data_IF_101962892836
#
_entry.id   IF_101962892836
#
_cell.length_a   1.000
_cell.length_b   1.000
_cell.length_c   1.000
_cell.angle_alpha   90.00
_cell.angle_beta   90.00
_cell.angle_gamma   90.00
#
_symmetry.space_group_name_H-M   'P 1'
#
loop_
_entity.id
_entity.type
_entity.pdbx_description
1 polymer ?
#
# COMPACT_ATOMS: atom_id res chain seq x y z
N UNK A 1 23.86 8.53 -18.32
CA UNK A 1 22.80 7.79 -18.63
C UNK A 1 22.55 6.91 -17.33
N UNK A 2 21.99 7.12 -16.39
CA UNK A 2 22.29 6.67 -14.93
C UNK A 2 21.00 5.59 -14.80
N UNK A 3 20.72 4.68 -15.39
CA UNK A 3 20.24 3.43 -15.34
C UNK A 3 19.82 3.05 -13.72
N UNK A 4 18.73 3.54 -13.09
CA UNK A 4 18.82 3.36 -11.35
C UNK A 4 17.93 1.83 -12.08
N UNK A 5 18.83 0.91 -11.27
CA UNK A 5 18.13 -0.53 -11.61
C UNK A 5 17.75 -0.59 -9.87
N UNK A 6 16.40 0.19 -9.47
CA UNK A 6 15.98 -0.27 -8.43
C UNK A 6 15.15 -2.05 -8.84
N UNK A 7 16.24 -2.69 -8.27
CA UNK A 7 15.38 -4.25 -7.90
C UNK A 7 14.28 -4.10 -6.75
N UNK A 8 13.13 -3.95 -7.30
CA UNK A 8 11.94 -4.03 -6.42
C UNK A 8 12.52 -5.22 -5.74
N UNK A 9 11.92 -5.00 -4.30
CA UNK A 9 12.13 -5.97 -3.22
C UNK A 9 11.69 -7.20 -3.37
N UNK A 10 11.88 -8.76 -3.32
CA UNK A 10 11.52 -9.98 -3.45
C UNK A 10 10.43 -9.75 -2.49
N UNK A 11 10.19 -9.31 -1.11
CA UNK A 11 9.08 -9.57 -0.30
C UNK A 11 7.92 -8.73 -1.11
N UNK A 12 8.23 -7.49 -1.33
CA UNK A 12 6.59 -6.82 -2.24
C UNK A 12 6.33 -7.15 -3.12
N UNK A 13 7.45 -7.87 -4.23
CA UNK A 13 7.05 -8.67 -5.40
C UNK A 13 5.91 -9.67 -4.80
N UNK A 14 5.47 -10.24 -4.01
CA UNK A 14 4.72 -11.22 -3.41
C UNK A 14 3.17 -10.47 -3.24
N UNK A 15 3.42 -9.13 -3.32
CA UNK A 15 1.51 -8.11 -3.13
C UNK A 15 1.17 -7.89 -4.74
N UNK A 16 2.01 -8.37 -5.19
CA UNK A 16 1.63 -8.13 -6.90
C UNK A 16 0.01 -9.15 -7.29
N UNK A 17 0.55 -10.22 -7.10
CA UNK A 17 -0.62 -11.28 -7.08
C UNK A 17 -1.92 -11.48 -5.78
N UNK A 18 -1.37 -11.09 -5.00
CA UNK A 18 -2.48 -10.63 -3.36
C UNK A 18 -3.64 -9.63 -4.47
N UNK A 19 -2.84 -8.49 -4.76
CA UNK A 19 -3.79 -7.03 -4.97
C UNK A 19 -4.55 -8.09 -6.21
N UNK A 20 -4.22 -8.74 -7.46
CA UNK A 20 -4.91 -9.16 -8.67
C UNK A 20 -5.51 -9.70 -7.98
N UNK A 21 -5.85 -10.84 -7.35
CA UNK A 21 -6.70 -11.95 -6.83
C UNK A 21 -7.76 -11.20 -5.68
N UNK A 22 -6.92 -10.38 -4.84
CA UNK A 22 -8.35 -9.47 -4.46
C UNK A 22 -9.23 -8.29 -4.98
N UNK A 23 -8.87 -7.81 -6.85
CA UNK A 23 -8.99 -7.32 -7.41
C UNK A 23 -10.03 -8.04 -8.64
N UNK A 24 -9.78 -9.11 -8.68
CA UNK A 24 -10.52 -9.72 -9.52
C UNK A 24 -12.01 -9.97 -8.78
N UNK A 25 -11.91 -10.40 -7.35
CA UNK A 25 -12.87 -10.88 -6.41
C UNK A 25 -13.73 -9.87 -5.95
N UNK A 26 -13.50 -9.17 -5.69
CA UNK A 26 -13.84 -7.64 -4.85
C UNK A 26 -14.03 -6.43 -5.38
N UNK A 27 -13.58 -6.29 -6.45
CA UNK A 27 -13.44 -4.90 -7.58
C UNK A 27 -11.83 -4.57 -7.12
N UNK A 28 -11.46 -3.31 -7.86
CA UNK A 28 -10.09 -2.95 -7.97
C UNK A 28 -10.19 -2.12 -6.88
N UNK A 29 -8.86 -1.77 -6.42
CA UNK A 29 -8.72 -0.73 -5.87
C UNK A 29 -7.92 0.96 -5.87
N UNK A 30 -8.38 1.59 -5.01
CA UNK A 30 -8.25 2.71 -5.56
C UNK A 30 -6.60 3.13 -4.61
N UNK A 31 -6.05 2.57 -3.67
CA UNK A 31 -4.70 2.41 -3.07
C UNK A 31 -3.92 1.16 -2.58
N UNK A 32 -2.92 0.72 -3.03
CA UNK A 32 -2.62 -0.41 -2.71
C UNK A 32 -1.08 -0.49 -2.74
N UNK A 33 -0.61 -0.16 -1.16
CA UNK A 33 0.69 0.31 -0.82
C UNK A 33 1.29 0.06 0.29
N UNK A 34 2.40 -0.32 0.62
CA UNK A 34 3.08 -0.77 1.80
C UNK A 34 4.30 0.37 2.18
N UNK A 35 3.99 0.60 3.09
CA UNK A 35 5.23 1.70 4.26
C UNK A 35 5.69 0.92 4.87
N UNK A 36 7.01 0.94 5.23
CA UNK A 36 8.05 1.02 5.88
C UNK A 36 8.36 2.27 6.63
N UNK A 37 8.05 2.06 8.04
CA UNK A 37 8.04 3.69 8.94
C UNK A 37 9.77 3.44 9.57
N UNK A 38 10.09 4.69 9.18
CA UNK A 38 11.56 5.22 9.57
C UNK A 38 12.15 4.25 11.11
N UNK A 39 10.89 4.19 12.26
CA UNK A 39 11.65 3.55 13.49
C UNK A 39 11.49 2.31 13.74
N UNK A 40 10.88 1.44 12.63
CA UNK A 40 10.73 0.20 12.21
C UNK A 40 11.11 -0.76 11.19
N UNK A 41 12.21 -0.40 11.11
CA UNK A 41 13.36 -1.21 9.23
C UNK A 41 12.21 -2.36 9.51
N UNK A 42 12.89 -2.95 8.10
CA UNK A 42 11.94 -4.55 7.70
C UNK A 42 10.47 -4.64 7.32
N UNK A 43 9.58 -4.08 8.65
CA UNK A 43 8.61 -4.34 8.44
C UNK A 43 7.84 -2.82 8.44
N UNK A 44 6.60 -3.45 7.18
CA UNK A 44 5.89 -3.09 6.87
C UNK A 44 4.52 -2.78 7.40
N UNK A 45 4.06 -1.43 6.59
CA UNK A 45 1.90 -1.90 7.13
C UNK A 45 1.83 -1.34 5.77
N UNK A 46 0.80 -2.48 5.45
CA UNK A 46 -0.24 -2.38 4.44
C UNK A 46 -1.71 -1.44 4.44
N UNK A 47 -1.86 -0.72 3.19
CA UNK A 47 -2.38 0.40 3.52
C UNK A 47 -3.71 0.20 2.04
N UNK A 48 -4.47 -0.37 2.61
CA UNK A 48 -5.56 -0.34 1.16
C UNK A 48 -6.53 0.36 1.49
N UNK A 49 -6.81 1.05 -0.04
CA UNK A 49 -8.32 1.66 -0.11
C UNK A 49 -8.99 1.59 -1.70
N UNK A 50 -10.32 1.10 -1.18
CA UNK A 50 -11.45 0.70 -2.32
C UNK A 50 -12.48 1.18 -1.71
N UNK A 51 -13.63 0.83 -3.09
CA UNK A 51 -14.91 1.44 -2.69
C UNK A 51 -15.63 0.64 -1.90
N UNK A 52 -15.11 -0.73 -1.91
CA UNK A 52 -15.59 -1.19 -1.01
C UNK A 52 -15.15 -1.88 0.37
N UNK A 53 -14.52 -0.66 0.44
CA UNK A 53 -13.49 -0.55 1.84
C UNK A 53 -14.04 0.68 2.74
N UNK A 54 -14.03 0.77 3.73
CA UNK A 54 -14.65 -0.86 5.03
C UNK A 54 -16.31 -0.94 4.54
N UNK A 55 -16.58 -1.58 4.61
CA UNK A 55 -17.61 -2.20 4.34
C UNK A 55 -18.17 -2.72 5.57
N UNK A 56 -17.82 -3.45 6.10
CA UNK A 56 -17.70 -4.87 7.12
C UNK A 56 -16.23 -4.65 8.35
N UNK A 57 -15.52 -3.83 9.05
CA UNK A 57 -14.04 -3.69 8.81
C UNK A 57 -13.25 -4.98 9.04
N UNK A 58 -14.12 -5.77 10.51
CA UNK A 58 -13.54 -6.88 10.86
C UNK A 58 -13.67 -7.77 10.12
N UNK A 59 -14.79 -8.18 8.55
CA UNK A 59 -15.42 -9.42 7.87
C UNK A 59 -14.08 -8.74 6.86
N UNK A 60 -14.01 -7.58 6.01
CA UNK A 60 -12.36 -7.13 4.86
C UNK A 60 -11.41 -7.47 5.98
N UNK A 61 -10.96 -6.80 7.07
CA UNK A 61 -9.79 -7.11 7.48
C UNK A 61 -9.43 -8.62 7.44
N UNK A 62 -10.52 -9.60 8.37
CA UNK A 62 -9.99 -10.76 8.21
C UNK A 62 -9.92 -11.40 6.70
N UNK A 63 -10.79 -11.32 5.92
CA UNK A 63 -10.69 -11.36 4.48
C UNK A 63 -9.30 -11.15 3.52
N UNK A 64 -8.92 -9.40 4.14
CA UNK A 64 -7.81 -9.38 2.87
C UNK A 64 -6.13 -9.46 3.88
N UNK A 65 -6.52 -9.79 5.31
CA UNK A 65 -5.31 -10.57 6.05
C UNK A 65 -5.31 -11.85 5.44
N UNK A 66 -6.33 -12.87 5.23
CA UNK A 66 -6.67 -14.32 4.88
C UNK A 66 -5.57 -14.61 3.31
N UNK A 67 -5.75 -13.41 2.40
CA UNK A 67 -5.01 -13.34 0.96
C UNK A 67 -4.07 -13.56 1.48
N UNK A 68 -3.43 -12.07 2.17
CA UNK A 68 -1.76 -12.19 2.21
C UNK A 68 -1.04 -13.17 3.18
N UNK A 69 -1.51 -13.75 4.00
CA UNK A 69 -1.13 -15.27 4.46
C UNK A 69 -0.68 -16.25 4.06
N UNK A 70 -1.73 -16.50 2.99
CA UNK A 70 -2.11 -17.64 2.20
C UNK A 70 -0.68 -17.19 1.00
N UNK A 71 -0.26 -16.19 0.68
CA UNK A 71 0.76 -16.28 -0.23
C UNK A 71 2.45 -15.75 0.58
N UNK A 72 2.03 -15.24 1.68
CA UNK A 72 3.49 -14.90 2.42
C UNK A 72 3.84 -16.27 3.52
N UNK A 73 5.10 -16.64 3.17
CA UNK A 73 5.74 -17.49 3.80
C UNK A 73 6.12 -17.10 5.21
N UNK A 74 6.35 -15.96 5.48
CA UNK A 74 6.70 -14.84 6.88
C UNK A 74 5.81 -13.73 7.18
N UNK A 75 4.87 -13.81 7.42
CA UNK A 75 3.87 -13.21 8.06
C UNK A 75 4.55 -11.81 9.21
N UNK A 76 5.90 -12.42 9.70
CA UNK A 76 6.50 -11.31 10.79
C UNK A 76 6.66 -10.16 9.95
N UNK A 77 6.85 -9.68 8.71
CA UNK A 77 7.14 -8.63 8.03
C UNK A 77 6.28 -7.55 7.92
N UNK A 78 4.93 -7.98 7.94
CA UNK A 78 3.50 -7.46 8.34
C UNK A 78 3.40 -6.56 9.68
N UNK A 79 3.64 -5.23 10.02
CA UNK A 79 3.05 -4.93 11.08
C UNK A 79 1.52 -4.41 11.27
N UNK A 80 0.72 -3.96 10.23
CA UNK A 80 -0.48 -3.54 10.48
C UNK A 80 -1.13 -3.78 8.82
N UNK A 81 -2.36 -4.18 9.00
CA UNK A 81 -3.12 -3.68 7.20
C UNK A 81 -3.98 -2.79 7.71
N UNK A 82 -4.27 -1.71 7.30
CA UNK A 82 -5.08 -0.78 6.93
C UNK A 82 -6.29 -0.17 6.25
N UNK A 83 -7.52 -0.73 6.17
CA UNK A 83 -8.23 -0.36 5.31
C UNK A 83 -9.06 0.78 5.54
N UNK A 84 -8.84 1.80 4.77
CA UNK A 84 -9.44 3.11 4.28
C UNK A 84 -10.58 3.15 3.34
N UNK A 85 -11.41 4.15 3.33
CA UNK A 85 -12.18 4.43 2.18
C UNK A 85 -11.29 5.12 0.96
N UNK A 86 -11.91 5.41 0.11
CA UNK A 86 -11.42 6.43 -0.99
C UNK A 86 -11.21 7.35 -0.66
N UNK A 87 -12.08 8.28 0.20
CA UNK A 87 -12.10 9.37 0.73
C UNK A 87 -11.36 9.85 1.97
N UNK A 88 -10.72 9.05 2.60
CA UNK A 88 -10.28 9.19 3.48
C UNK A 88 -8.80 10.51 3.49
N UNK A 89 -8.60 11.26 4.25
CA UNK A 89 -7.73 12.27 4.33
C UNK A 89 -6.57 12.12 4.19
N UNK A 90 -5.68 10.77 4.26
CA UNK A 90 -4.74 10.37 3.89
C UNK A 90 -4.60 9.98 2.57
N UNK A 91 -5.30 9.28 1.92
CA UNK A 91 -5.40 9.27 0.75
C UNK A 91 -4.92 10.33 -0.20
N UNK A 92 -6.09 11.20 0.05
CA UNK A 92 -5.85 12.68 -0.47
C UNK A 92 -4.26 13.10 0.09
N UNK A 93 -4.19 12.98 0.82
CA UNK A 93 -2.41 13.54 1.06
C UNK A 93 -1.58 13.01 0.45
N UNK A 94 -1.50 12.02 0.36
CA UNK A 94 -1.02 10.83 -0.25
C UNK A 94 -0.79 11.35 -1.94
N UNK A 95 -2.17 11.29 -2.55
CA UNK A 95 -2.29 11.62 -3.90
C UNK A 95 -1.29 13.19 -4.34
N UNK A 96 -1.89 13.89 -3.32
CA UNK A 96 -1.05 15.04 -3.25
C UNK A 96 0.70 15.07 -3.01
N UNK A 97 1.03 14.67 -2.04
CA UNK A 97 2.78 14.18 -2.34
C UNK A 97 2.90 13.63 -3.24
N UNK A 98 2.38 12.46 -4.46
CA UNK A 98 2.74 11.96 -5.49
C UNK A 98 2.86 12.78 -6.41
N UNK A 99 1.65 13.99 -6.53
CA UNK A 99 1.51 15.13 -7.89
C UNK A 99 3.05 15.66 -7.35
N UNK A 100 2.98 16.11 -6.47
CA UNK A 100 4.32 16.85 -6.34
C UNK A 100 5.82 16.44 -6.60
N UNK A 101 5.72 14.98 -6.80
CA UNK A 101 6.61 14.13 -6.55
C UNK A 101 7.27 13.79 -8.44
N UNK A 102 6.13 14.04 -9.04
CA UNK A 102 6.05 13.64 -10.11
C UNK A 102 5.65 11.81 -10.68
N UNK A 103 4.79 11.43 -9.54
CA UNK A 103 4.19 10.02 -9.45
C UNK A 103 5.04 9.10 -9.45
N UNK A 104 5.88 8.68 -8.28
CA UNK A 104 6.66 7.54 -8.35
C UNK A 104 5.91 6.27 -7.79
N UNK A 105 6.24 5.55 -8.08
CA UNK A 105 5.76 3.81 -7.41
C UNK A 105 6.52 3.34 -6.16
N UNK A 106 7.95 3.99 -6.01
CA UNK A 106 8.29 3.94 -5.36
C UNK A 106 8.93 5.63 -4.73
N UNK A 107 9.10 5.63 -3.36
CA UNK A 107 9.39 7.23 -2.76
C UNK A 107 9.99 6.69 -1.45
N UNK A 108 10.97 7.64 -0.87
CA UNK A 108 12.18 7.44 0.64
C UNK A 108 11.88 8.71 1.02
N UNK A 109 11.57 8.63 2.66
CA UNK A 109 12.24 9.94 3.44
C UNK A 109 10.85 10.91 3.12
N UNK A 110 9.73 10.20 3.44
CA UNK A 110 8.56 11.59 3.56
C UNK A 110 8.43 11.61 4.62
N UNK A 111 7.13 12.55 4.93
CA UNK A 111 6.28 12.98 5.95
C UNK A 111 4.80 13.10 5.16
N UNK A 112 3.77 12.19 5.59
CA UNK A 112 2.59 12.43 4.80
C UNK A 112 1.78 12.40 6.37
N UNK A 113 0.93 13.18 6.23
CA UNK A 113 0.14 13.77 7.73
C UNK A 113 0.85 13.46 9.14
N UNK A 114 1.88 13.56 9.13
CA UNK A 114 2.74 13.24 10.62
C UNK A 114 2.85 12.05 10.48
N UNK A 115 2.80 10.99 9.34
CA UNK A 115 3.57 9.74 9.09
C UNK A 115 4.76 9.31 8.71
N UNK A 116 5.79 9.81 9.08
CA UNK A 116 7.11 9.38 8.90
C UNK A 116 7.69 8.29 8.46
N UNK A 117 7.43 7.98 6.99
CA UNK A 117 7.74 6.75 5.85
C UNK A 117 9.19 6.70 5.37
N UNK A 118 9.60 5.90 5.37
CA UNK A 118 11.22 5.63 5.31
C UNK A 118 11.25 5.07 3.71
N UNK A 119 10.80 3.94 3.36
CA UNK A 119 9.81 3.99 1.75
C UNK A 119 9.17 3.43 1.99
N UNK A 120 7.92 4.38 0.56
CA UNK A 120 7.23 3.37 0.44
C UNK A 120 6.76 2.92 -0.98
N UNK A 121 6.10 2.13 -0.77
CA UNK A 121 6.01 1.18 -2.11
C UNK A 121 4.67 1.06 -2.58
N UNK A 122 4.01 1.53 -3.98
CA UNK A 122 2.77 1.88 -4.72
C UNK A 122 2.50 0.51 -5.30
N UNK A 123 1.53 -0.67 -5.34
CA UNK A 123 1.17 -1.26 -6.50
C UNK A 123 0.17 -0.65 -7.23
N UNK A 124 -0.80 -0.01 -6.34
CA UNK A 124 -1.80 0.69 -6.58
C UNK A 124 -2.32 2.03 -6.68
N UNK A 125 -1.25 2.98 -7.11
CA UNK A 125 -1.51 4.67 -6.71
C UNK A 125 -2.78 5.20 -6.31
N UNK A 126 -3.16 5.92 -5.68
CA UNK A 126 -4.50 7.05 -5.78
C UNK A 126 -4.22 7.39 -7.19
N UNK A 127 -5.94 7.20 -7.01
CA UNK A 127 -6.39 7.99 -8.69
C UNK A 127 -6.44 9.56 -8.72
N UNK A 128 -5.98 9.62 -9.85
CA UNK A 128 -6.05 11.42 -9.76
C UNK A 128 -7.95 11.68 -10.01
N UNK A 129 -8.27 12.20 -9.44
CA UNK A 129 -9.75 12.87 -9.23
C UNK A 129 -9.55 14.07 -10.05
N UNK A 130 -10.38 13.67 -11.49
CA UNK A 130 -9.98 15.25 -11.94
C UNK A 130 -11.28 16.14 -11.75
#
# INVERSE_FOLDING_TARGET
MFIFHFSLNPFIKKFFPIERTIAQEKGDFKLFALFERENVPGIWDVVLAADWLPSEEMKSLRYVFGKIRAVLDKYLKVSKVVLLNSNEPFVKALQDFLEDYHNPNVFSNAVIHGLSIKTGYLIVPPEKNH
#
